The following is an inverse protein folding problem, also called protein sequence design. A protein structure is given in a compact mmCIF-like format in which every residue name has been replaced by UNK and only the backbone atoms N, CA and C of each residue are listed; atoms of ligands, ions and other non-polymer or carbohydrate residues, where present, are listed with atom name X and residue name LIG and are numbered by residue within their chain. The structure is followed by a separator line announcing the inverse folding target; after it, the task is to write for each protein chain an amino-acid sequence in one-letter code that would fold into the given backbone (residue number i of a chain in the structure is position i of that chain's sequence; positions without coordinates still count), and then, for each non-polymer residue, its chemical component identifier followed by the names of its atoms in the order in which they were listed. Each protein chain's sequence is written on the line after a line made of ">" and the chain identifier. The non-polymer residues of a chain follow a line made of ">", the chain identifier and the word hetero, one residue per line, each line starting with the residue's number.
data_IF_358111578816
#
_entry.id   IF_358111578816
#
_cell.length_a   1.000
_cell.length_b   1.000
_cell.length_c   1.000
_cell.angle_alpha   90.00
_cell.angle_beta   90.00
_cell.angle_gamma   90.00
#
_symmetry.space_group_name_H-M   'P 1'
#
loop_
_entity.id
_entity.type
_entity.pdbx_description
1 polymer ?
#
# COMPACT_ATOMS: atom_id res chain seq x y z
N UNK A 1 -33.36 10.48 56.45
CA UNK A 1 -32.68 9.87 55.36
C UNK A 1 -32.15 8.69 55.61
N UNK A 2 -32.72 7.60 55.04
CA UNK A 2 -32.22 6.28 54.93
C UNK A 2 -32.05 6.45 53.43
N UNK A 3 -30.90 5.90 52.95
CA UNK A 3 -30.56 5.34 51.39
C UNK A 3 -31.03 3.64 51.75
N UNK A 4 -31.52 3.80 50.79
CA UNK A 4 -32.17 2.25 50.95
C UNK A 4 -31.09 1.83 50.12
N UNK A 5 -30.02 0.74 50.28
CA UNK A 5 -29.36 0.07 49.70
C UNK A 5 -30.25 -0.97 49.78
N UNK A 6 -30.69 -0.78 47.89
CA UNK A 6 -31.39 -2.32 47.74
C UNK A 6 -30.43 -3.52 47.33
N UNK A 7 -29.61 -4.32 47.98
CA UNK A 7 -28.98 -5.92 47.69
C UNK A 7 -29.24 -6.09 46.27
N UNK A 8 -28.45 -6.40 45.80
CA UNK A 8 -28.27 -7.42 44.82
C UNK A 8 -28.68 -8.72 44.40
N UNK A 9 -29.71 -9.52 43.94
CA UNK A 9 -29.96 -10.48 43.39
C UNK A 9 -29.22 -11.41 42.71
N UNK A 10 -29.06 -12.57 43.22
CA UNK A 10 -28.40 -13.58 42.86
C UNK A 10 -28.60 -13.50 40.86
N UNK A 11 -29.99 -13.82 40.63
CA UNK A 11 -29.62 -13.26 39.36
C UNK A 11 -29.63 -12.28 38.53
N UNK A 12 -29.20 -10.77 39.11
CA UNK A 12 -28.83 -10.01 38.35
C UNK A 12 -27.58 -9.97 38.23
N UNK A 13 -26.84 -10.76 39.81
CA UNK A 13 -25.42 -11.11 39.13
C UNK A 13 -24.96 -12.29 38.38
N UNK A 14 -25.95 -13.18 37.86
CA UNK A 14 -25.55 -14.06 37.58
C UNK A 14 -25.69 -13.16 35.57
N UNK A 15 -27.17 -12.19 35.74
CA UNK A 15 -27.01 -11.86 34.46
C UNK A 15 -25.74 -10.80 33.92
N UNK A 16 -25.46 -9.88 34.87
CA UNK A 16 -24.17 -9.23 35.07
C UNK A 16 -23.15 -10.22 34.09
N UNK A 17 -22.53 -11.32 34.81
CA UNK A 17 -21.61 -12.02 34.31
C UNK A 17 -21.80 -12.65 33.02
N UNK A 18 -23.10 -12.69 32.66
CA UNK A 18 -23.30 -13.43 31.11
C UNK A 18 -23.21 -11.80 30.28
N UNK A 19 -23.58 -10.56 30.68
CA UNK A 19 -23.41 -9.80 29.77
C UNK A 19 -21.83 -9.39 29.40
N UNK A 20 -20.85 -9.40 30.69
CA UNK A 20 -19.71 -8.96 30.51
C UNK A 20 -19.00 -10.64 29.81
N UNK A 21 -19.51 -11.73 30.03
CA UNK A 21 -19.02 -12.70 29.21
C UNK A 21 -18.98 -12.25 27.43
N UNK A 22 -19.87 -12.22 27.31
CA UNK A 22 -20.83 -11.87 26.07
C UNK A 22 -19.81 -10.44 25.59
N UNK A 23 -19.71 -9.50 26.19
CA UNK A 23 -18.83 -8.30 26.42
C UNK A 23 -17.46 -8.92 25.83
N UNK A 24 -16.73 -9.66 26.14
CA UNK A 24 -15.52 -10.21 25.93
C UNK A 24 -15.52 -10.83 24.68
N UNK A 25 -16.19 -11.60 24.36
CA UNK A 25 -16.35 -12.63 23.66
C UNK A 25 -16.39 -11.49 22.05
N UNK A 26 -17.44 -10.60 22.29
CA UNK A 26 -16.90 -9.33 20.90
C UNK A 26 -16.14 -8.87 20.55
N UNK A 27 -15.05 -8.97 22.34
CA UNK A 27 -13.59 -7.89 22.02
C UNK A 27 -12.95 -8.46 21.08
N UNK A 28 -12.78 -9.90 21.31
CA UNK A 28 -11.77 -10.82 20.69
C UNK A 28 -11.92 -10.88 19.31
N UNK A 29 -13.66 -10.80 18.97
CA UNK A 29 -13.65 -11.10 17.41
C UNK A 29 -13.25 -9.41 16.73
N UNK A 30 -13.52 -8.19 17.56
CA UNK A 30 -13.09 -6.97 17.08
C UNK A 30 -11.80 -6.73 16.85
N UNK A 31 -11.18 -7.30 17.95
CA UNK A 31 -9.37 -7.28 18.05
C UNK A 31 -8.96 -7.76 16.78
N UNK A 32 -9.55 -9.48 16.53
CA UNK A 32 -8.83 -9.96 15.21
C UNK A 32 -9.43 -9.55 13.79
N UNK A 33 -10.28 -8.67 14.12
CA UNK A 33 -10.72 -7.74 12.89
C UNK A 33 -9.88 -6.44 12.61
N UNK A 34 -9.82 -6.17 13.59
CA UNK A 34 -8.42 -5.00 13.40
C UNK A 34 -7.30 -5.34 13.25
N UNK A 35 -6.68 -6.62 13.23
CA UNK A 35 -5.60 -7.01 13.15
C UNK A 35 -5.37 -7.36 11.60
N UNK A 36 -6.25 -7.88 10.96
CA UNK A 36 -6.42 -8.45 9.67
C UNK A 36 -6.30 -7.04 8.45
N UNK A 37 -6.83 -6.00 9.00
CA UNK A 37 -7.50 -4.79 8.10
C UNK A 37 -5.88 -3.88 8.33
N UNK A 38 -5.42 -3.83 9.41
CA UNK A 38 -4.32 -3.49 9.58
C UNK A 38 -3.03 -3.82 8.98
N UNK A 39 -3.10 -5.22 8.91
CA UNK A 39 -1.77 -6.16 7.92
C UNK A 39 -2.26 -6.39 6.61
N UNK A 40 -3.72 -5.78 5.43
CA UNK A 40 -3.68 -5.34 4.73
C UNK A 40 -3.35 -3.82 4.31
N UNK A 41 -3.53 -3.30 5.29
CA UNK A 41 -3.23 -1.64 4.86
C UNK A 41 -1.82 -1.65 4.88
N UNK A 42 -1.15 -2.17 6.07
CA UNK A 42 0.84 -1.72 6.06
C UNK A 42 0.88 -2.06 4.57
N UNK A 43 0.20 -3.18 3.98
CA UNK A 43 1.12 -4.15 2.48
C UNK A 43 0.71 -3.30 1.10
N UNK A 44 -0.77 -2.64 1.63
CA UNK A 44 -0.68 -1.28 0.81
C UNK A 44 -0.31 0.04 0.59
N UNK A 45 0.36 0.28 2.24
CA UNK A 45 1.06 1.61 2.06
C UNK A 45 2.98 1.36 1.44
N UNK A 46 2.91 -0.16 1.99
CA UNK A 46 4.65 -0.61 1.40
C UNK A 46 4.98 -0.66 -0.15
N UNK A 47 3.49 -1.18 -0.58
CA UNK A 47 3.89 -1.42 -1.72
C UNK A 47 3.16 -0.28 -2.96
N UNK A 48 2.73 0.90 -2.38
CA UNK A 48 2.51 2.53 -2.79
C UNK A 48 3.60 3.46 -2.49
N UNK A 49 4.17 2.88 -1.31
CA UNK A 49 5.70 3.69 -1.35
C UNK A 49 6.59 3.29 -1.87
N UNK A 50 6.65 2.19 -2.17
CA UNK A 50 7.49 1.62 -3.25
C UNK A 50 7.22 2.01 -4.81
N UNK A 51 6.35 2.00 -5.11
CA UNK A 51 5.67 2.16 -6.62
C UNK A 51 6.04 3.75 -6.86
N UNK A 52 5.84 4.92 -5.42
CA UNK A 52 6.16 6.11 -5.86
C UNK A 52 7.12 6.52 -6.07
N UNK A 53 8.41 5.33 -4.90
CA UNK A 53 9.92 5.62 -4.91
C UNK A 53 10.51 5.54 -6.27
N UNK A 54 10.18 4.61 -7.04
CA UNK A 54 10.75 4.43 -8.01
C UNK A 54 10.39 5.15 -9.35
N UNK A 55 9.08 5.34 -9.09
CA UNK A 55 8.14 6.24 -10.72
C UNK A 55 8.71 8.29 -10.13
N UNK A 56 8.89 8.38 -8.74
CA UNK A 56 10.03 9.76 -8.77
C UNK A 56 11.52 9.60 -9.36
N UNK A 57 12.14 8.66 -8.89
CA UNK A 57 13.40 8.24 -9.51
C UNK A 57 13.35 8.43 -11.25
N UNK A 58 12.26 7.78 -11.63
CA UNK A 58 12.23 8.03 -13.46
C UNK A 58 12.25 9.17 -13.85
N UNK A 59 11.11 9.90 -13.00
CA UNK A 59 10.73 11.45 -13.41
C UNK A 59 11.65 12.18 -13.11
N UNK A 60 12.77 12.11 -12.29
CA UNK A 60 13.63 12.82 -12.03
C UNK A 60 14.84 12.23 -13.31
N UNK A 61 15.45 11.37 -13.41
CA UNK A 61 15.96 11.10 -14.53
C UNK A 61 15.61 12.07 -15.79
N UNK A 62 14.29 11.95 -16.24
CA UNK A 62 13.37 12.50 -17.19
C UNK A 62 13.82 14.11 -17.59
N UNK A 63 13.58 14.56 -16.07
CA UNK A 63 13.85 15.96 -15.83
C UNK A 63 15.47 16.48 -15.85
N UNK A 64 16.39 15.52 -15.85
CA UNK A 64 17.37 15.83 -15.74
C UNK A 64 18.20 15.61 -17.02
N UNK A 65 17.28 15.54 -18.13
CA UNK A 65 17.37 15.10 -19.41
C UNK A 65 17.76 13.83 -19.79
N UNK A 66 17.52 12.72 -18.85
CA UNK A 66 18.21 11.52 -18.82
C UNK A 66 16.95 10.22 -19.03
N UNK A 67 17.63 9.05 -19.74
CA UNK A 67 16.28 8.01 -19.95
C UNK A 67 16.23 7.09 -18.96
N UNK A 68 15.07 6.93 -18.34
CA UNK A 68 15.29 6.11 -17.25
C UNK A 68 15.62 4.27 -18.02
N UNK A 69 15.92 3.73 -17.27
CA UNK A 69 15.98 1.94 -17.51
C UNK A 69 14.84 1.54 -17.09
N UNK A 70 14.03 0.54 -18.42
CA UNK A 70 13.27 -0.33 -17.54
C UNK A 70 13.82 -1.23 -17.20
N UNK A 71 13.19 -1.94 -15.93
CA UNK A 71 13.57 -2.42 -14.70
C UNK A 71 12.62 -3.41 -13.96
N UNK A 72 13.27 -4.76 -13.56
CA UNK A 72 12.11 -5.32 -12.67
C UNK A 72 12.85 -5.57 -11.49
N UNK A 73 12.65 -5.22 -10.09
CA UNK A 73 13.00 -5.54 -9.03
C UNK A 73 12.11 -6.64 -8.51
N UNK A 74 13.06 -7.75 -7.93
CA UNK A 74 12.41 -9.27 -7.03
C UNK A 74 12.34 -8.89 -5.83
N UNK A 75 11.59 -9.17 -4.93
CA UNK A 75 11.86 -8.74 -3.79
C UNK A 75 10.71 -10.31 -3.15
N UNK A 76 11.36 -10.65 -1.89
CA UNK A 76 10.41 -11.82 -1.31
C UNK A 76 9.03 -11.90 -1.13
N UNK A 77 8.67 -10.14 -0.82
CA UNK A 77 7.01 -9.55 -0.81
C UNK A 77 6.41 -9.70 -1.92
N UNK A 78 7.33 -8.65 -3.21
CA UNK A 78 7.03 -8.31 -3.82
C UNK A 78 7.48 -7.82 -5.30
N UNK A 79 6.98 -8.18 -6.45
CA UNK A 79 8.02 -7.88 -7.56
C UNK A 79 7.73 -6.31 -8.50
N UNK A 80 8.54 -5.83 -8.43
CA UNK A 80 8.69 -3.95 -9.18
C UNK A 80 8.91 -4.16 -10.62
N UNK A 81 8.09 -3.58 -11.19
CA UNK A 81 8.41 -3.71 -13.24
C UNK A 81 8.29 -2.32 -13.31
N UNK A 82 9.24 -1.46 -14.08
CA UNK A 82 9.05 -0.07 -14.27
C UNK A 82 9.13 -0.51 -16.01
N UNK A 83 8.39 0.55 -16.10
CA UNK A 83 8.49 1.05 -17.61
C UNK A 83 8.52 1.78 -18.34
N UNK A 84 9.29 2.69 -19.12
CA UNK A 84 8.81 3.96 -19.80
C UNK A 84 8.59 3.90 -21.26
N UNK A 85 7.40 4.45 -21.27
CA UNK A 85 6.97 4.64 -22.84
C UNK A 85 7.57 6.12 -22.95
N UNK A 86 7.96 6.23 -24.28
CA UNK A 86 9.32 7.82 -24.69
C UNK A 86 8.08 7.53 -26.20
N UNK A 87 7.22 7.26 -27.02
CA UNK A 87 6.65 7.17 -28.47
C UNK A 87 6.76 8.68 -28.53
N UNK A 88 5.82 9.53 -27.07
CA UNK A 88 5.39 11.17 -27.12
C UNK A 88 6.69 11.83 -26.58
N UNK A 89 8.41 12.29 -27.15
CA UNK A 89 9.06 12.38 -26.75
C UNK A 89 8.64 13.99 -25.71
N UNK A 90 7.70 14.73 -26.16
CA UNK A 90 7.17 15.89 -25.19
C UNK A 90 6.38 15.85 -24.15
N UNK A 91 5.77 13.98 -24.20
CA UNK A 91 4.65 13.74 -23.22
C UNK A 91 5.30 12.46 -22.32
N UNK A 92 6.48 11.88 -22.37
CA UNK A 92 6.78 10.58 -21.97
C UNK A 92 5.72 9.83 -20.67
N UNK A 93 5.66 8.71 -20.59
CA UNK A 93 4.89 8.30 -20.32
C UNK A 93 5.43 6.94 -19.16
N UNK A 94 5.89 7.19 -17.50
CA UNK A 94 6.05 6.12 -16.89
C UNK A 94 5.14 5.45 -16.38
N UNK A 95 5.31 3.95 -16.02
CA UNK A 95 4.60 3.08 -15.64
C UNK A 95 5.34 2.46 -14.47
N UNK A 96 4.64 2.04 -13.03
CA UNK A 96 5.43 1.61 -12.51
C UNK A 96 4.46 0.47 -11.92
N UNK A 97 4.62 -1.13 -11.78
CA UNK A 97 3.81 -2.13 -11.84
C UNK A 97 4.53 -2.72 -10.41
N UNK A 98 3.72 -3.01 -9.04
CA UNK A 98 4.18 -3.74 -8.00
C UNK A 98 3.12 -5.11 -7.99
N UNK A 99 3.86 -6.07 -8.05
CA UNK A 99 3.22 -7.47 -7.98
C UNK A 99 3.32 -7.97 -6.85
N UNK A 100 1.85 -7.93 -5.66
CA UNK A 100 2.67 -8.83 -4.36
C UNK A 100 2.65 -10.22 -4.58
N UNK A 101 3.96 -10.60 -4.03
CA UNK A 101 4.13 -12.08 -4.20
C UNK A 101 3.48 -13.02 -2.89
N UNK A 102 2.85 -14.38 -3.49
CA UNK A 102 2.19 -15.47 -2.73
C UNK A 102 0.77 -15.58 -2.48
N UNK A 103 0.12 -14.46 -3.10
CA UNK A 103 -1.54 -14.16 -3.26
C UNK A 103 -1.81 -14.25 -4.30
N UNK A 104 -2.44 -15.47 -5.00
CA UNK A 104 -3.16 -16.12 -6.05
C UNK A 104 -4.34 -14.72 -6.64
N UNK A 105 -4.72 -13.62 -5.90
CA UNK A 105 -5.64 -13.35 -5.75
C UNK A 105 -5.17 -11.30 -5.80
N UNK A 106 -4.13 -11.10 -5.27
CA UNK A 106 -3.70 -10.02 -4.71
C UNK A 106 -3.89 -9.04 -6.38
N UNK A 107 -4.72 -7.98 -6.25
CA UNK A 107 -4.53 -6.94 -7.50
C UNK A 107 -3.03 -6.39 -7.75
N UNK A 108 -2.51 -5.98 -8.72
CA UNK A 108 -1.06 -4.97 -8.86
C UNK A 108 -1.47 -4.08 -8.47
N UNK A 109 -0.63 -3.23 -7.95
CA UNK A 109 -0.68 -2.17 -7.81
C UNK A 109 0.30 -1.21 -8.62
N UNK A 110 -0.61 -0.40 -9.46
CA UNK A 110 -0.49 0.21 -10.44
C UNK A 110 0.06 1.53 -10.42
N UNK A 111 1.13 2.81 -10.80
CA UNK A 111 0.86 3.88 -10.54
C UNK A 111 1.54 3.93 -12.06
N UNK A 112 1.20 5.27 -12.94
CA UNK A 112 1.26 5.80 -14.09
C UNK A 112 1.42 7.41 -13.95
N UNK A 113 2.63 8.01 -14.41
CA UNK A 113 2.35 9.54 -14.80
C UNK A 113 2.75 9.48 -15.89
N UNK A 114 2.28 10.24 -16.42
CA UNK A 114 2.70 11.55 -17.67
C UNK A 114 3.62 12.80 -17.88
N UNK A 115 4.72 13.02 -17.79
CA UNK A 115 5.37 14.28 -17.71
C UNK A 115 5.34 14.73 -18.86
N UNK A 116 4.97 16.29 -18.64
CA UNK A 116 5.46 17.15 -19.46
C UNK A 116 7.05 17.55 -19.89
N UNK A 117 7.44 17.46 -21.18
CA UNK A 117 9.01 17.78 -21.22
C UNK A 117 8.96 18.73 -22.31
N UNK A 118 9.61 19.83 -21.82
CA UNK A 118 9.86 21.21 -23.07
C UNK A 118 11.12 21.01 -23.79
N UNK A 119 12.65 19.52 -23.27
CA UNK A 119 13.03 19.80 -24.52
C UNK A 119 13.13 17.89 -24.96
N UNK A 120 12.60 17.64 -25.55
CA UNK A 120 12.14 15.88 -26.31
C UNK A 120 14.00 15.40 -26.67
N UNK A 121 14.78 16.14 -26.19
CA UNK A 121 16.20 15.17 -26.31
C UNK A 121 16.42 13.75 -25.25
N UNK A 122 15.80 13.13 -24.90
CA UNK A 122 15.79 12.18 -23.84
C UNK A 122 15.20 10.93 -24.76
N UNK A 123 14.87 10.97 -25.95
CA UNK A 123 14.23 10.22 -26.59
C UNK A 123 15.82 8.82 -27.33
N UNK A 124 16.39 9.87 -27.66
CA UNK A 124 17.90 9.43 -28.04
C UNK A 124 18.79 8.92 -27.55
N UNK A 125 18.64 9.05 -25.98
CA UNK A 125 19.44 9.17 -24.95
C UNK A 125 19.67 7.60 -24.94
N UNK A 126 20.93 6.99 -24.20
CA UNK A 126 20.80 5.60 -23.70
C UNK A 126 19.92 5.32 -22.29
N UNK A 127 19.86 4.16 -22.56
CA UNK A 127 19.20 4.03 -20.95
C UNK A 127 20.36 3.81 -19.71
N UNK A 128 19.76 4.76 -18.81
CA UNK A 128 20.27 4.80 -17.63
C UNK A 128 21.04 3.04 -16.81
N UNK A 129 21.74 3.29 -15.88
CA UNK A 129 21.64 2.12 -15.05
C UNK A 129 20.47 1.42 -14.84
N UNK A 130 20.21 0.17 -14.55
CA UNK A 130 19.01 -0.40 -13.86
C UNK A 130 18.69 0.36 -12.39
N UNK A 131 17.17 0.08 -12.02
CA UNK A 131 16.67 0.62 -10.73
C UNK A 131 17.34 0.14 -9.76
N UNK A 132 17.88 1.24 -8.26
CA UNK A 132 18.32 0.57 -7.34
C UNK A 132 17.44 -0.31 -6.72
#
# INVERSE_FOLDING_TARGET
>A
MARNAAGFTLVEVLVALVVLALGFLGLEALALGIGRTLAVAERQTEMAGAASAYLEDALSQLRQGRRPADCQVDSLRYTIQRRTDLTRPTNPRVQVVVNPRGAARAEPYVLRSELYLPNPGVSDAAPQAPCP
#
